data_IF_334413105730
#
_entry.id   IF_334413105730
#
_cell.length_a   1.000
_cell.length_b   1.000
_cell.length_c   1.000
_cell.angle_alpha   90.00
_cell.angle_beta   90.00
_cell.angle_gamma   90.00
#
_symmetry.space_group_name_H-M   'P 1'
#
loop_
_entity.id
_entity.type
_entity.pdbx_description
1 polymer ?
#
# COMPACT_ATOMS: atom_id res chain seq x y z
N UNK A 1 -15.21 -27.90 -3.43
CA UNK A 1 -15.02 -26.95 -4.12
C UNK A 1 -15.86 -25.61 -3.90
N UNK A 2 -15.01 -24.42 -3.60
CA UNK A 2 -15.25 -23.43 -2.65
C UNK A 2 -15.55 -22.60 -3.86
N UNK A 3 -16.69 -21.79 -3.94
CA UNK A 3 -17.13 -20.12 -4.83
C UNK A 3 -17.31 -18.82 -3.85
N UNK A 4 -16.86 -17.99 -4.86
CA UNK A 4 -16.75 -16.92 -4.04
C UNK A 4 -17.82 -15.88 -5.06
N UNK A 5 -18.77 -15.61 -4.08
CA UNK A 5 -19.74 -14.48 -5.08
C UNK A 5 -19.19 -12.90 -4.17
N UNK A 6 -18.97 -11.76 -4.89
CA UNK A 6 -18.89 -10.23 -3.96
C UNK A 6 -20.51 -9.43 -3.47
N UNK A 7 -20.20 -9.24 -2.27
CA UNK A 7 -20.86 -8.13 -1.59
C UNK A 7 -20.80 -7.06 -2.02
N UNK A 8 -21.44 -6.68 -2.77
CA UNK A 8 -21.50 -5.29 -3.44
C UNK A 8 -20.81 -3.97 -3.24
N UNK A 9 -21.52 -3.65 -2.06
CA UNK A 9 -20.80 -2.52 -1.19
C UNK A 9 -19.99 -2.85 -0.07
N UNK A 10 -18.91 -4.12 0.08
CA UNK A 10 -17.79 -4.09 0.64
C UNK A 10 -16.55 -3.76 -0.66
N UNK A 11 -15.91 -2.93 0.39
CA UNK A 11 -14.97 -2.05 -0.14
C UNK A 11 -13.72 -2.86 -0.03
N UNK A 12 -13.42 -3.68 0.96
CA UNK A 12 -12.80 -5.29 0.75
C UNK A 12 -13.06 -6.50 0.92
N UNK A 13 -12.82 -7.54 0.38
CA UNK A 13 -12.96 -8.75 0.41
C UNK A 13 -11.77 -9.68 0.29
N UNK A 14 -11.70 -10.40 1.19
CA UNK A 14 -10.70 -11.45 0.83
C UNK A 14 -10.98 -13.10 0.57
N UNK A 15 -10.81 -12.87 -0.88
CA UNK A 15 -11.29 -14.45 -1.90
C UNK A 15 -10.50 -15.19 -1.11
N UNK A 16 -9.28 -15.43 -0.83
CA UNK A 16 -8.04 -15.77 -0.57
C UNK A 16 -9.17 -16.83 0.76
N UNK A 17 -9.96 -16.61 1.69
CA UNK A 17 -10.18 -16.56 2.88
C UNK A 17 -11.26 -17.43 2.51
N UNK A 18 -11.84 -16.99 1.76
CA UNK A 18 -13.24 -17.86 1.23
C UNK A 18 -12.85 -18.40 0.17
N UNK A 19 -11.95 -18.72 -0.54
CA UNK A 19 -11.70 -19.73 -0.93
C UNK A 19 -10.92 -20.76 -0.53
N UNK A 20 -10.07 -20.69 0.67
CA UNK A 20 -8.98 -21.08 1.33
C UNK A 20 -8.12 -21.44 0.42
N UNK A 21 -7.08 -20.44 -0.31
CA UNK A 21 -5.99 -20.93 -1.12
C UNK A 21 -5.19 -20.73 -0.30
N UNK A 22 -3.86 -21.71 -0.54
CA UNK A 22 -2.97 -21.85 -0.06
C UNK A 22 -1.75 -21.33 -0.40
N UNK A 23 -1.50 -21.09 -1.43
CA UNK A 23 0.05 -20.32 -1.76
C UNK A 23 0.04 -18.63 -2.64
N UNK A 24 -1.66 -18.23 -3.04
CA UNK A 24 -1.99 -16.98 -3.52
C UNK A 24 -2.75 -16.02 -2.34
N UNK A 25 -2.37 -15.21 -2.20
CA UNK A 25 -3.63 -14.37 -1.67
C UNK A 25 -4.26 -13.09 -3.06
N UNK A 26 -5.59 -13.35 -2.50
CA UNK A 26 -6.31 -12.88 -3.49
C UNK A 26 -7.37 -11.85 -2.57
N UNK A 27 -7.42 -10.74 -3.16
CA UNK A 27 -8.12 -9.59 -2.52
C UNK A 27 -9.14 -8.87 -3.61
N UNK A 28 -10.27 -8.67 -3.06
CA UNK A 28 -11.26 -7.57 -4.43
C UNK A 28 -11.37 -6.24 -3.42
N UNK A 29 -10.75 -5.64 -3.94
CA UNK A 29 -11.78 -3.93 -3.87
C UNK A 29 -12.37 -3.56 -4.34
N UNK A 30 -13.09 -2.60 -3.90
CA UNK A 30 -13.86 -1.38 -4.41
C UNK A 30 -13.67 -0.31 -4.01
N UNK A 31 -12.90 0.73 -4.53
CA UNK A 31 -12.48 1.77 -4.55
C UNK A 31 -13.31 2.78 -4.62
N UNK A 32 -13.95 3.51 -4.00
CA UNK A 32 -14.28 5.06 -3.83
C UNK A 32 -13.92 6.43 -4.98
N UNK A 33 -14.50 6.89 -5.63
CA UNK A 33 -13.88 8.09 -5.91
C UNK A 33 -12.50 8.74 -4.70
N UNK A 34 -11.05 9.16 -5.04
CA UNK A 34 -10.45 9.44 -4.57
C UNK A 34 -10.30 8.91 -2.93
N UNK A 35 -10.54 6.99 -3.44
CA UNK A 35 -9.79 6.35 -2.33
C UNK A 35 -8.01 5.72 -2.50
N UNK A 36 -7.90 4.84 -2.08
CA UNK A 36 -6.40 4.09 -2.30
C UNK A 36 -6.29 2.85 -2.09
N UNK A 37 -5.76 1.88 -2.39
CA UNK A 37 -5.35 0.78 -2.18
C UNK A 37 -4.96 0.89 -0.49
N UNK A 38 -4.94 -0.11 0.39
CA UNK A 38 -5.26 -0.25 1.71
C UNK A 38 -3.40 -0.38 1.92
N UNK A 39 -2.02 0.18 2.74
CA UNK A 39 -1.27 -0.03 3.10
C UNK A 39 -0.22 1.29 2.54
N UNK A 40 -0.99 1.64 1.93
CA UNK A 40 0.22 3.06 1.20
C UNK A 40 1.29 2.53 0.59
N UNK A 41 2.00 3.54 0.40
CA UNK A 41 3.28 2.99 -0.87
C UNK A 41 4.17 1.99 -0.08
N UNK A 42 4.33 0.72 -0.68
CA UNK A 42 4.70 0.10 0.33
C UNK A 42 5.82 -0.93 -1.13
N UNK A 43 6.20 -2.07 -0.26
CA UNK A 43 6.48 -2.86 -1.48
C UNK A 43 6.65 -4.60 -0.66
N UNK A 44 6.78 -5.31 -1.49
CA UNK A 44 6.73 -7.23 -0.87
C UNK A 44 8.35 -7.36 -1.06
N UNK A 45 9.01 -8.13 -0.86
CA UNK A 45 10.25 -8.76 -0.92
C UNK A 45 10.28 -10.09 -1.62
N UNK A 46 9.43 -11.20 -1.28
CA UNK A 46 9.38 -12.47 -2.06
C UNK A 46 8.23 -12.20 -2.96
N UNK A 47 6.90 -11.32 -2.79
CA UNK A 47 5.74 -11.88 -3.06
C UNK A 47 5.87 -11.12 -4.82
N UNK A 48 5.32 -11.60 -5.60
CA UNK A 48 5.09 -10.82 -6.72
C UNK A 48 3.75 -10.25 -6.43
N UNK A 49 3.19 -9.06 -6.71
CA UNK A 49 2.00 -8.12 -6.83
C UNK A 49 1.21 -8.45 -8.43
N UNK A 50 0.01 -8.64 -8.77
CA UNK A 50 -0.22 -8.38 -9.80
C UNK A 50 -1.71 -7.82 -9.61
N UNK A 51 -2.36 -6.30 -10.37
CA UNK A 51 -3.56 -6.00 -10.46
C UNK A 51 -4.23 -6.15 -11.33
N UNK A 52 -5.49 -6.87 -11.66
CA UNK A 52 -6.45 -6.56 -12.57
C UNK A 52 -7.61 -5.97 -12.45
N UNK A 53 -7.65 -4.93 -12.62
CA UNK A 53 -8.51 -4.11 -13.08
C UNK A 53 -9.99 -4.16 -13.60
N UNK A 54 -11.16 -4.65 -12.59
CA UNK A 54 -11.96 -5.12 -13.63
C UNK A 54 -13.32 -4.39 -13.96
N UNK A 55 -13.21 -3.12 -13.02
CA UNK A 55 -14.32 -1.98 -13.29
C UNK A 55 -13.64 -0.70 -13.28
N UNK A 56 -13.66 0.36 -13.85
CA UNK A 56 -13.14 2.23 -13.57
C UNK A 56 -11.79 1.76 -14.18
N UNK A 57 -10.82 2.75 -13.79
CA UNK A 57 -9.78 2.97 -13.92
C UNK A 57 -9.14 3.04 -12.84
N UNK A 58 -7.64 2.82 -12.38
CA UNK A 58 -6.63 2.75 -10.89
C UNK A 58 -5.28 3.33 -11.62
N UNK A 59 -4.82 4.19 -11.14
CA UNK A 59 -3.55 4.66 -11.08
C UNK A 59 -2.63 4.37 -10.24
N UNK A 60 -1.45 3.38 -10.37
CA UNK A 60 -0.70 2.65 -9.67
C UNK A 60 0.16 4.39 -9.37
N UNK A 61 0.73 4.45 -8.23
CA UNK A 61 1.86 5.27 -7.80
C UNK A 61 2.98 4.57 -7.48
N UNK A 62 4.36 4.84 -8.34
CA UNK A 62 5.72 3.87 -8.03
C UNK A 62 6.69 5.35 -7.33
N UNK A 63 7.69 4.26 -7.25
CA UNK A 63 8.90 5.11 -6.64
C UNK A 63 9.02 6.14 -8.09
N UNK A 64 9.15 5.75 -9.18
CA UNK A 64 9.24 5.93 -10.64
C UNK A 64 8.29 6.82 -11.43
N UNK A 65 8.21 5.94 -12.14
CA UNK A 65 6.61 6.91 -13.26
C UNK A 65 5.18 6.05 -12.49
N UNK A 66 4.20 6.76 -12.44
CA UNK A 66 3.00 6.09 -12.35
C UNK A 66 2.91 5.47 -13.74
N UNK A 67 1.28 4.38 -13.22
CA UNK A 67 0.87 3.26 -14.43
C UNK A 67 -0.22 3.63 -14.40
N UNK A 68 -1.05 4.43 -15.19
CA UNK A 68 -3.21 4.05 -15.15
C UNK A 68 -3.56 2.61 -15.98
N UNK A 69 -4.01 2.21 -16.00
CA UNK A 69 -4.48 0.93 -15.41
C UNK A 69 -6.04 0.72 -15.91
N UNK A 70 -6.93 0.95 -16.81
CA UNK A 70 -8.24 0.56 -17.63
C UNK A 70 -8.96 -0.90 -16.71
N UNK A 71 -10.19 -0.51 -16.84
CA UNK A 71 -10.89 -2.07 -16.46
C UNK A 71 -10.48 -3.06 -17.77
N UNK A 72 -10.32 -4.08 -17.47
CA UNK A 72 -9.88 -5.53 -18.82
C UNK A 72 -8.44 -5.46 -18.40
N UNK A 73 -7.35 -4.50 -18.25
CA UNK A 73 -5.72 -4.57 -17.80
C UNK A 73 -5.88 -4.82 -16.36
N UNK A 74 -4.27 -5.26 -16.72
CA UNK A 74 -3.89 -5.51 -15.37
C UNK A 74 -2.16 -5.22 -15.82
N UNK A 75 -2.00 -5.15 -14.15
CA UNK A 75 -0.39 -4.46 -13.59
C UNK A 75 0.27 -5.36 -13.29
N UNK A 76 1.80 -5.50 -12.92
CA UNK A 76 2.41 -6.75 -12.33
C UNK A 76 3.35 -5.65 -11.53
N UNK A 77 3.51 -5.99 -10.29
CA UNK A 77 4.92 -5.06 -9.73
C UNK A 77 5.96 -6.48 -9.16
N UNK A 78 7.14 -6.66 -9.56
CA UNK A 78 7.72 -7.69 -9.06
C UNK A 78 8.44 -7.45 -7.56
N UNK A 79 8.94 -8.24 -6.64
CA UNK A 79 9.13 -8.01 -5.59
C UNK A 79 10.57 -7.27 -5.37
N UNK A 80 10.03 -6.18 -4.62
CA UNK A 80 11.24 -5.14 -4.13
C UNK A 80 10.33 -3.66 -5.24
N UNK A 81 9.54 -3.38 -5.69
CA UNK A 81 9.00 -2.81 -6.60
C UNK A 81 7.66 -2.27 -5.26
N UNK A 82 7.91 -0.58 -5.32
CA UNK A 82 7.53 -0.26 -4.44
C UNK A 82 5.92 0.26 -5.35
N UNK A 83 4.77 0.34 -4.73
CA UNK A 83 3.87 0.40 -4.91
C UNK A 83 2.44 1.08 -4.22
N UNK A 84 1.61 1.72 -5.07
CA UNK A 84 0.24 1.98 -4.17
C UNK A 84 -0.77 2.32 -5.14
N UNK A 85 -1.60 1.87 -5.01
CA UNK A 85 -2.82 1.89 -6.34
C UNK A 85 -4.04 3.59 -5.69
N UNK A 86 -4.43 4.40 -6.67
CA UNK A 86 -5.25 5.13 -6.31
C UNK A 86 -6.68 5.12 -7.28
N UNK A 87 -7.90 5.16 -6.94
CA UNK A 87 -8.58 5.81 -7.78
C UNK A 87 -8.97 7.68 -7.96
N UNK A 88 -8.22 7.70 -8.05
CA UNK A 88 -8.34 9.45 -8.82
C UNK A 88 -9.81 9.83 -9.98
N UNK A 89 -10.75 9.01 -10.35
CA UNK A 89 -11.71 9.55 -11.01
C UNK A 89 -12.58 9.25 -9.99
N UNK A 90 -14.20 10.07 -10.75
CA UNK A 90 -15.25 10.37 -10.12
C UNK A 90 -15.56 9.64 -9.60
N UNK A 91 -16.04 7.98 -10.13
CA UNK A 91 -16.59 7.08 -9.93
C UNK A 91 -15.41 5.71 -9.40
N UNK A 92 -16.54 5.18 -8.68
CA UNK A 92 -16.21 3.31 -7.83
C UNK A 92 -15.12 2.59 -8.77
N UNK A 93 -13.79 2.20 -9.09
CA UNK A 93 -13.39 1.43 -9.22
C UNK A 93 -13.18 0.05 -8.52
N UNK A 94 -13.09 -1.20 -9.47
CA UNK A 94 -13.11 -2.35 -8.98
C UNK A 94 -11.69 -2.98 -9.39
N UNK A 95 -10.62 -3.86 -8.47
CA UNK A 95 -9.41 -4.36 -8.82
C UNK A 95 -9.58 -5.44 -7.65
N UNK A 96 -8.86 -6.82 -8.67
CA UNK A 96 -8.57 -7.81 -8.06
C UNK A 96 -6.96 -7.32 -7.26
N UNK A 97 -6.30 -7.97 -6.22
CA UNK A 97 -5.19 -7.55 -6.18
C UNK A 97 -4.95 -9.33 -5.74
N UNK A 98 -3.47 -9.89 -6.48
CA UNK A 98 -3.26 -11.26 -7.06
C UNK A 98 -1.62 -10.78 -6.15
N UNK A 99 -1.29 -11.66 -5.09
CA UNK A 99 0.23 -11.92 -4.37
C UNK A 99 0.46 -13.39 -4.22
N UNK A 100 1.41 -13.83 -4.55
CA UNK A 100 2.39 -15.23 -4.52
C UNK A 100 3.59 -15.13 -4.48
N UNK A 101 4.22 -15.60 -3.15
CA UNK A 101 3.60 -16.87 -2.32
C UNK A 101 2.66 -15.69 -1.41
N UNK A 102 1.35 -16.37 -1.32
CA UNK A 102 0.80 -15.63 -0.01
C UNK A 102 0.80 -14.95 0.85
N UNK A 103 1.82 -14.90 1.76
CA UNK A 103 2.44 -13.90 2.10
C UNK A 103 3.91 -13.39 1.87
N UNK A 104 4.69 -12.30 2.21
CA UNK A 104 5.49 -11.76 2.29
C UNK A 104 5.44 -10.36 2.98
N UNK A 105 7.05 -10.35 3.46
CA UNK A 105 7.88 -8.97 4.17
C UNK A 105 7.17 -7.93 3.21
N UNK A 106 6.81 -6.95 3.90
CA UNK A 106 6.52 -5.99 3.58
C UNK A 106 7.41 -4.60 4.23
N UNK A 107 7.36 -3.82 3.17
CA UNK A 107 8.39 -2.92 3.23
C UNK A 107 7.84 -1.19 2.82
N UNK A 108 8.10 -0.33 3.82
CA UNK A 108 7.66 0.91 3.66
C UNK A 108 9.52 1.84 2.86
N UNK A 109 8.68 3.11 2.03
CA UNK A 109 9.90 3.39 1.54
C UNK A 109 10.52 4.66 2.42
N UNK A 110 10.66 4.67 3.76
CA UNK A 110 11.15 5.59 4.59
C UNK A 110 12.68 5.17 4.94
N UNK A 111 13.42 5.92 4.90
CA UNK A 111 15.01 5.80 5.96
C UNK A 111 14.61 5.80 7.83
N UNK A 112 15.85 4.70 7.60
CA UNK A 112 15.77 4.63 9.39
C UNK A 112 16.74 5.98 10.11
N UNK A 113 16.19 6.16 11.23
CA UNK A 113 16.61 7.53 11.74
C UNK A 113 17.75 7.39 12.25
N UNK A 114 18.64 6.16 12.69
CA UNK A 114 19.42 5.81 13.32
C UNK A 114 20.24 5.57 12.39
N UNK A 115 20.06 4.16 11.32
CA UNK A 115 21.46 4.10 10.91
C UNK A 115 21.53 4.02 9.09
N UNK A 116 20.26 5.06 8.50
CA UNK A 116 19.93 5.38 7.09
C UNK A 116 19.63 3.81 6.22
N UNK A 117 19.45 2.83 6.92
CA UNK A 117 18.64 1.79 6.28
C UNK A 117 17.22 2.53 5.65
N UNK A 118 17.10 2.01 4.57
CA UNK A 118 16.06 2.31 3.27
C UNK A 118 14.89 1.09 3.34
N UNK A 119 14.13 1.24 3.91
CA UNK A 119 12.67 0.15 3.84
C UNK A 119 12.57 -0.58 5.14
N UNK A 120 11.38 0.60 5.55
CA UNK A 120 11.08 -0.06 7.10
C UNK A 120 9.99 -1.08 7.30
N UNK A 121 10.05 -1.60 8.15
CA UNK A 121 8.72 -2.93 8.45
C UNK A 121 7.83 -2.45 9.33
N UNK A 122 6.44 -2.34 8.57
CA UNK A 122 5.36 -1.80 9.44
C UNK A 122 5.27 -3.41 10.20
N UNK A 123 5.01 -3.18 11.89
CA UNK A 123 4.82 -3.81 12.62
C UNK A 123 3.54 -3.09 13.61
N UNK A 124 2.61 -4.60 14.23
CA UNK A 124 1.32 -3.75 14.74
C UNK A 124 1.91 -4.15 17.02
N UNK A 125 1.71 -3.67 16.94
CA UNK A 125 2.92 -3.08 18.48
C UNK A 125 1.49 -2.66 19.53
N UNK A 126 1.25 -3.02 20.85
CA UNK A 126 0.73 -1.93 22.03
C UNK A 126 -0.81 -1.64 21.16
N UNK A 127 -1.14 -1.72 19.99
CA UNK A 127 -2.20 -0.88 19.29
C UNK A 127 -1.90 0.16 18.46
N UNK A 128 -0.44 0.28 18.56
CA UNK A 128 -0.18 1.03 17.56
C UNK A 128 1.12 0.40 16.17
N UNK A 129 1.13 1.50 15.05
CA UNK A 129 2.29 1.25 14.02
C UNK A 129 3.27 1.43 14.39
N UNK A 130 4.57 0.45 14.58
CA UNK A 130 5.66 0.82 14.69
C UNK A 130 6.36 0.57 13.42
N UNK A 131 7.23 1.07 13.14
CA UNK A 131 8.43 0.53 11.98
C UNK A 131 9.72 0.07 12.02
N UNK A 132 9.53 -1.03 11.85
CA UNK A 132 10.95 -1.35 12.31
C UNK A 132 11.96 -1.47 11.06
N UNK A 133 13.64 -1.19 11.79
CA UNK A 133 14.83 -1.27 10.53
C UNK A 133 15.34 -2.98 10.99
N UNK A 134 15.43 -3.36 9.83
CA UNK A 134 16.05 -4.85 9.59
C UNK A 134 17.49 -4.46 9.66
N UNK A 135 18.04 -3.84 9.99
CA UNK A 135 19.59 -3.51 9.77
C UNK A 135 20.16 -3.35 11.16
N UNK A 136 19.77 -2.08 12.13
CA UNK A 136 19.53 -1.67 13.36
C UNK A 136 18.31 -2.65 14.64
N UNK A 137 17.47 -3.41 14.03
CA UNK A 137 16.82 -4.01 15.14
C UNK A 137 15.17 -2.73 15.67
N UNK A 138 16.40 -1.45 15.63
CA UNK A 138 15.29 -0.63 16.52
C UNK A 138 14.03 -0.28 15.68
N UNK A 139 13.24 -0.27 16.66
CA UNK A 139 12.02 0.43 15.56
C UNK A 139 11.32 1.83 16.16
N UNK A 140 10.69 2.15 15.55
CA UNK A 140 10.52 3.42 15.45
C UNK A 140 8.79 3.87 15.16
N UNK A 141 8.44 5.19 15.52
CA UNK A 141 7.09 5.81 15.20
C UNK A 141 7.45 7.34 14.49
N UNK A 142 6.45 7.59 13.50
CA UNK A 142 6.29 8.43 12.84
C UNK A 142 5.24 9.69 13.58
N UNK A 143 5.65 11.00 14.30
CA UNK A 143 4.85 11.85 14.56
C UNK A 143 3.44 12.05 13.57
N UNK A 144 2.66 12.26 14.08
CA UNK A 144 1.19 12.21 13.68
C UNK A 144 1.14 13.45 12.75
N UNK A 145 0.26 14.32 11.82
CA UNK A 145 -0.16 15.25 11.10
C UNK A 145 -0.76 16.63 12.44
N UNK A 146 0.37 17.95 12.79
CA UNK A 146 -0.19 18.59 13.30
C UNK A 146 -1.25 19.35 12.91
N UNK A 147 -1.45 18.76 11.46
CA UNK A 147 -2.19 20.18 11.07
C UNK A 147 -3.70 19.59 11.39
N UNK A 148 -4.10 18.24 11.22
CA UNK A 148 -5.49 18.35 11.46
C UNK A 148 -5.64 17.07 12.95
N UNK A 149 -4.31 17.12 13.46
CA UNK A 149 -3.90 16.20 14.62
C UNK A 149 -3.68 14.38 14.41
N UNK A 150 -3.83 14.12 13.43
CA UNK A 150 -4.01 12.60 12.40
C UNK A 150 -3.06 11.72 13.56
N UNK A 151 -2.83 10.72 13.89
CA UNK A 151 -2.05 10.33 14.27
C UNK A 151 -0.57 9.01 13.42
N UNK A 152 -1.03 9.76 12.35
CA UNK A 152 -0.90 8.81 11.20
C UNK A 152 -0.34 9.43 10.17
N UNK A 153 0.85 9.21 9.69
CA UNK A 153 1.20 9.83 7.86
C UNK A 153 1.44 8.30 7.16
N UNK A 154 1.37 8.27 5.85
CA UNK A 154 1.37 7.61 4.84
C UNK A 154 2.58 7.96 4.46
N UNK A 155 3.56 6.64 3.86
CA UNK A 155 4.13 7.14 2.38
C UNK A 155 3.77 7.06 0.93
N UNK A 156 4.44 7.96 0.74
CA UNK A 156 4.16 8.76 -0.97
C UNK A 156 5.36 8.77 -1.93
N UNK A 157 5.08 8.73 -2.72
CA UNK A 157 5.57 9.30 -4.10
C UNK A 157 6.72 10.50 -3.55
N UNK A 158 7.75 10.99 -4.24
CA UNK A 158 8.34 12.21 -4.06
C UNK A 158 8.12 13.07 -5.69
N UNK A 159 8.73 14.12 -5.68
CA UNK A 159 9.07 14.88 -6.87
C UNK A 159 9.78 14.32 -7.69
N UNK A 160 10.95 13.46 -7.17
CA UNK A 160 11.86 13.28 -7.98
C UNK A 160 12.04 11.60 -7.94
N UNK A 161 12.40 10.59 -9.07
CA UNK A 161 12.74 9.59 -9.23
C UNK A 161 13.70 9.04 -7.47
N UNK A 162 12.56 7.73 -7.41
CA UNK A 162 13.35 6.98 -5.82
C UNK A 162 12.69 8.00 -4.82
N UNK A 163 12.42 8.95 -4.92
CA UNK A 163 12.30 9.79 -3.52
C UNK A 163 11.04 9.51 -2.99
N UNK A 164 10.72 9.23 -1.65
CA UNK A 164 9.45 9.10 -1.37
C UNK A 164 9.22 10.16 -0.01
N UNK A 165 8.24 10.81 0.20
CA UNK A 165 7.28 11.94 1.16
C UNK A 165 6.48 11.16 2.15
N UNK A 166 5.71 11.90 2.95
CA UNK A 166 5.14 11.54 3.92
C UNK A 166 4.09 12.28 3.88
N UNK A 167 2.45 12.00 3.60
CA UNK A 167 1.50 12.70 3.45
C UNK A 167 0.51 12.19 4.52
N UNK A 168 -0.13 13.04 4.86
CA UNK A 168 -1.55 13.03 5.60
C UNK A 168 -2.83 12.54 4.50
N UNK A 169 -3.29 11.81 5.29
CA UNK A 169 -4.33 10.71 4.49
C UNK A 169 -5.94 11.83 5.01
N UNK A 170 -5.74 12.51 5.84
CA UNK A 170 -6.82 12.99 5.61
C UNK A 170 -7.14 14.60 5.35
N UNK A 171 -6.10 15.13 5.51
CA UNK A 171 -5.73 16.75 4.92
C UNK A 171 -5.09 17.02 3.96
N UNK A 172 -3.79 15.68 3.38
CA UNK A 172 -3.33 16.14 2.36
C UNK A 172 -1.90 16.83 2.95
N UNK A 173 -1.51 17.35 3.67
CA UNK A 173 -0.43 18.17 3.90
C UNK A 173 0.56 16.67 3.92
N UNK A 174 1.95 17.37 3.17
CA UNK A 174 3.30 16.87 3.01
C UNK A 174 4.43 17.33 3.48
N UNK A 175 5.00 16.36 3.69
CA UNK A 175 6.46 16.57 4.45
C UNK A 175 7.48 15.83 3.48
N UNK A 176 8.45 16.41 3.05
CA UNK A 176 9.53 15.55 2.35
C UNK A 176 10.12 14.76 3.25
N UNK A 177 10.07 14.73 4.73
CA UNK A 177 10.96 13.65 5.38
C UNK A 177 9.76 13.79 7.04
N UNK A 178 10.05 12.24 7.05
CA UNK A 178 8.61 11.91 8.64
C UNK A 178 9.56 12.79 9.16
N UNK A 179 8.76 12.68 10.62
CA UNK A 179 9.34 13.28 12.38
C UNK A 179 9.42 12.07 12.43
N UNK A 180 10.17 11.54 14.04
CA UNK A 180 10.43 10.26 14.50
C UNK A 180 10.09 11.08 15.87
N UNK A 181 9.59 9.68 16.46
CA UNK A 181 8.95 9.96 17.76
C UNK A 181 10.07 9.29 18.64
#
# INVERSE_FOLDING_TARGET
MQTFSPEEDATRQSLSDALDTTDVAINRYRLPADEGLPGGLHTHLSQEEVFVVLDGTVRFETLADPVVVDAGAAVRFAPGEYQTGLNDGDSPAVVLALGAPKASELRVPLDCPNCGHRGLSPKWQDGEVMLGCPDCDADHRTRGCPECEREEMQAAPGGSDGEAVVVCPDCGAVRSEPQWV
#
